data_IF_173807720016
#
_entry.id   IF_173807720016
#
_cell.length_a   1.000
_cell.length_b   1.000
_cell.length_c   1.000
_cell.angle_alpha   90.00
_cell.angle_beta   90.00
_cell.angle_gamma   90.00
#
_symmetry.space_group_name_H-M   'P 1'
#
loop_
_entity.id
_entity.type
_entity.pdbx_description
1 polymer ?
#
# COMPACT_ATOMS: atom_id res chain seq x y z
N UNK A 1 1.05 2.63 -18.88
CA UNK A 1 1.29 1.43 -19.05
C UNK A 1 -0.23 1.09 -19.52
N UNK A 2 -0.11 -0.08 -19.93
CA UNK A 2 -1.04 -1.10 -20.47
C UNK A 2 -1.94 -0.85 -19.24
N UNK A 3 -3.29 -1.10 -20.15
CA UNK A 3 -4.19 -1.28 -19.17
C UNK A 3 -5.02 -2.74 -19.57
N UNK A 4 -5.11 -3.60 -18.59
CA UNK A 4 -5.20 -5.09 -18.96
C UNK A 4 -6.13 -6.01 -17.76
N UNK A 5 -6.34 -5.01 -16.94
CA UNK A 5 -7.09 -5.43 -15.78
C UNK A 5 -7.57 -4.16 -15.21
N UNK A 6 -8.62 -4.19 -13.91
CA UNK A 6 -8.48 -3.17 -13.04
C UNK A 6 -7.64 -3.31 -12.48
N UNK A 7 -7.30 -2.05 -12.16
CA UNK A 7 -6.01 -1.83 -11.05
C UNK A 7 -6.32 -0.54 -9.73
N UNK A 8 -5.49 -1.06 -8.47
CA UNK A 8 -5.65 0.13 -7.83
C UNK A 8 -4.04 0.00 -6.84
N UNK A 9 -3.55 0.76 -6.07
CA UNK A 9 -2.83 1.06 -5.36
C UNK A 9 -3.00 1.61 -4.08
N UNK A 10 -2.32 1.01 -2.61
CA UNK A 10 -2.16 1.49 -1.45
C UNK A 10 -1.35 2.24 -1.07
N UNK A 11 -1.68 3.18 -0.73
CA UNK A 11 -0.29 3.89 -0.13
C UNK A 11 -0.16 4.34 1.70
N UNK A 12 1.12 3.85 1.95
CA UNK A 12 1.06 4.50 3.39
C UNK A 12 2.40 5.53 3.41
N UNK A 13 2.56 6.56 4.57
CA UNK A 13 3.11 7.57 4.85
C UNK A 13 4.62 7.24 4.64
N UNK A 14 5.54 8.03 3.89
CA UNK A 14 6.86 7.84 4.35
C UNK A 14 7.24 9.07 5.36
N UNK A 15 8.06 9.06 6.25
CA UNK A 15 8.35 10.00 6.91
C UNK A 15 9.27 11.20 6.46
N UNK A 16 7.96 12.22 6.76
CA UNK A 16 8.83 13.67 5.90
C UNK A 16 8.58 13.37 4.22
N UNK A 17 7.99 12.10 3.28
CA UNK A 17 7.72 11.70 2.19
C UNK A 17 9.59 11.74 1.81
N UNK A 18 10.21 11.41 2.45
CA UNK A 18 11.89 10.79 1.97
C UNK A 18 11.38 9.48 1.36
N UNK A 19 11.94 9.50 -0.03
CA UNK A 19 12.31 8.23 -0.77
C UNK A 19 13.37 8.03 -1.46
N UNK A 20 14.10 6.90 -2.07
CA UNK A 20 14.97 6.79 -2.69
C UNK A 20 16.09 7.13 -1.89
N UNK A 21 16.42 6.87 -0.73
CA UNK A 21 17.27 7.47 0.47
C UNK A 21 17.46 6.86 1.51
N UNK A 22 18.72 6.12 2.16
CA UNK A 22 18.83 5.61 3.18
C UNK A 22 18.23 5.94 3.95
N UNK A 23 17.65 7.17 4.66
CA UNK A 23 16.73 7.45 5.55
C UNK A 23 15.29 7.62 5.23
N UNK A 24 15.13 6.99 3.93
CA UNK A 24 13.76 6.11 4.40
C UNK A 24 13.21 5.30 5.16
N UNK A 25 11.83 6.18 5.52
CA UNK A 25 11.28 5.43 6.85
C UNK A 25 9.30 5.29 6.84
N UNK A 26 9.06 4.09 6.95
CA UNK A 26 7.55 4.16 7.81
C UNK A 26 7.12 3.71 9.42
N UNK A 27 6.47 4.09 9.47
CA UNK A 27 6.00 3.55 10.87
C UNK A 27 5.63 1.81 10.88
N UNK A 28 6.36 1.31 11.78
CA UNK A 28 5.54 -0.06 11.99
C UNK A 28 3.98 0.04 11.74
N UNK A 29 3.18 0.46 12.32
CA UNK A 29 1.89 1.00 12.75
C UNK A 29 1.34 1.04 11.21
N UNK A 30 1.98 1.95 10.60
CA UNK A 30 1.38 2.79 9.40
C UNK A 30 1.64 1.19 8.21
N UNK A 31 2.60 0.56 8.50
CA UNK A 31 2.99 -0.64 7.72
C UNK A 31 2.03 -1.87 7.41
N UNK A 32 1.66 -1.80 9.17
CA UNK A 32 0.71 -2.92 9.81
C UNK A 32 -1.35 -2.43 9.07
N UNK A 33 -1.40 -1.27 9.69
CA UNK A 33 -2.69 -0.63 8.75
C UNK A 33 -2.73 -0.99 7.17
N UNK A 34 -1.47 -0.49 6.43
CA UNK A 34 -1.59 -0.59 4.88
C UNK A 34 -1.81 -2.22 5.00
N UNK A 35 -0.83 -3.12 5.23
CA UNK A 35 -0.88 -4.67 5.26
C UNK A 35 -2.55 -5.14 5.47
N UNK A 36 -3.38 -4.42 6.51
CA UNK A 36 -4.68 -4.59 6.77
C UNK A 36 -5.84 -4.59 5.88
N UNK A 37 -5.29 -2.78 5.35
CA UNK A 37 -6.16 -2.69 3.95
C UNK A 37 -6.11 -3.36 2.79
N UNK A 38 -5.15 -3.76 2.56
CA UNK A 38 -4.13 -4.52 1.71
C UNK A 38 -4.87 -6.47 1.47
N UNK A 39 -5.37 -6.62 3.15
CA UNK A 39 -6.01 -7.95 3.21
C UNK A 39 -7.71 -7.99 2.92
N UNK A 40 -8.57 -6.78 3.40
CA UNK A 40 -9.56 -6.73 3.46
C UNK A 40 -10.18 -6.77 1.90
N UNK A 41 -9.16 -5.34 1.07
CA UNK A 41 -9.63 -5.35 -0.02
C UNK A 41 -9.48 -6.54 -0.93
N UNK A 42 -8.54 -7.95 -0.50
CA UNK A 42 -8.68 -8.79 -1.51
C UNK A 42 -9.59 -9.51 -0.95
N UNK A 43 -10.08 -9.60 -0.13
CA UNK A 43 -11.11 -11.22 0.55
C UNK A 43 -12.15 -10.34 -0.33
N UNK A 44 -12.57 -8.71 -0.45
CA UNK A 44 -13.51 -7.93 -1.23
C UNK A 44 -13.32 -8.33 -2.44
N UNK A 45 -12.74 -8.26 -3.35
CA UNK A 45 -12.30 -8.97 -4.79
C UNK A 45 -12.29 -10.19 -4.68
N UNK A 46 -12.08 -11.44 -3.95
CA UNK A 46 -12.19 -11.99 -4.34
C UNK A 46 -13.43 -12.70 -3.86
N UNK A 47 -14.83 -12.25 -3.83
CA UNK A 47 -16.07 -12.76 -3.44
C UNK A 47 -16.81 -12.52 -4.64
N UNK A 48 -16.56 -11.99 -5.73
CA UNK A 48 -17.33 -11.56 -6.85
C UNK A 48 -16.14 -12.62 -8.21
#
# INVERSE_FOLDING_TARGET
MARICETGMIFVPSKGGVSHAPDEWTDPTDLALGANVLLETLLELDRT
#
